data_IF_905041251806
#
_entry.id   IF_905041251806
#
_cell.length_a   1.000
_cell.length_b   1.000
_cell.length_c   1.000
_cell.angle_alpha   90.00
_cell.angle_beta   90.00
_cell.angle_gamma   90.00
#
_symmetry.space_group_name_H-M   'P 1'
#
loop_
_entity.id
_entity.type
_entity.pdbx_description
1 polymer ?
#
# COMPACT_ATOMS: atom_id res chain seq x y z
N UNK A 1 28.96 3.98 -6.61
CA UNK A 1 27.31 3.42 -6.55
C UNK A 1 26.63 2.94 -5.29
N UNK A 2 27.09 3.72 -3.77
CA UNK A 2 26.67 3.00 -2.96
C UNK A 2 25.60 4.17 -1.83
N UNK A 3 26.29 5.44 -2.17
CA UNK A 3 25.23 6.20 -1.37
C UNK A 3 24.28 6.50 -1.40
N UNK A 4 23.90 6.56 -2.99
CA UNK A 4 22.67 7.07 -3.78
C UNK A 4 21.57 5.88 -3.20
N UNK A 5 21.44 4.79 -2.91
CA UNK A 5 20.49 3.78 -2.61
C UNK A 5 20.69 3.45 -1.37
N UNK A 6 21.46 3.95 -0.40
CA UNK A 6 21.16 3.91 1.23
C UNK A 6 20.50 5.16 1.56
N UNK A 7 20.53 6.69 0.61
CA UNK A 7 19.89 7.43 0.90
C UNK A 7 18.05 7.62 0.51
N UNK A 8 18.37 6.78 -0.57
CA UNK A 8 16.76 6.13 -0.79
C UNK A 8 16.29 5.22 0.16
N UNK A 9 16.76 4.67 0.94
CA UNK A 9 16.44 3.70 1.80
C UNK A 9 15.51 4.24 2.71
N UNK A 10 16.75 5.27 3.42
CA UNK A 10 16.10 6.16 4.88
C UNK A 10 14.90 6.98 4.54
N UNK A 11 14.86 7.11 3.32
CA UNK A 11 13.43 8.43 3.57
C UNK A 11 12.15 7.77 3.27
N UNK A 12 11.86 6.09 2.68
CA UNK A 12 11.25 5.44 2.53
C UNK A 12 10.66 5.21 4.25
N UNK A 13 11.74 4.77 4.93
CA UNK A 13 11.71 4.06 6.71
C UNK A 13 11.34 5.34 7.66
N UNK A 14 11.67 6.59 7.43
CA UNK A 14 11.07 7.84 7.95
C UNK A 14 9.66 8.31 7.09
N UNK A 15 9.57 7.88 6.17
CA UNK A 15 8.06 8.51 5.96
C UNK A 15 6.92 7.39 5.64
N UNK A 16 7.29 6.11 6.41
CA UNK A 16 6.40 4.64 6.83
C UNK A 16 5.54 5.56 8.19
N UNK A 17 5.99 6.10 9.27
CA UNK A 17 5.30 6.45 10.19
C UNK A 17 3.99 7.57 9.31
N UNK A 18 4.50 8.70 8.51
CA UNK A 18 4.00 9.11 8.10
C UNK A 18 2.78 8.68 6.99
N UNK A 19 3.43 8.29 6.01
CA UNK A 19 1.99 7.62 5.02
C UNK A 19 1.32 6.34 5.88
N UNK A 20 1.81 5.95 7.46
CA UNK A 20 0.84 5.23 7.50
C UNK A 20 -0.03 5.74 8.50
N UNK A 21 0.30 6.65 9.35
CA UNK A 21 -0.96 7.56 9.24
C UNK A 21 -1.88 8.19 8.58
N UNK A 22 -1.48 9.08 7.58
CA UNK A 22 -2.33 9.40 6.38
C UNK A 22 -3.49 7.99 5.97
N UNK A 23 -3.08 6.87 5.97
CA UNK A 23 -3.70 5.73 5.30
C UNK A 23 -4.33 5.31 6.56
N UNK A 24 -4.56 5.45 7.85
CA UNK A 24 -5.41 5.19 8.70
C UNK A 24 -6.65 6.30 8.70
N UNK A 25 -6.45 7.52 8.73
CA UNK A 25 -6.97 8.61 8.56
C UNK A 25 -8.09 8.39 7.40
N UNK A 26 -7.36 8.15 6.04
CA UNK A 26 -8.14 8.26 5.03
C UNK A 26 -9.17 6.84 5.12
N UNK A 27 -8.61 5.62 5.89
CA UNK A 27 -9.69 4.77 5.80
C UNK A 27 -10.73 5.20 6.72
N UNK A 28 -10.66 5.66 7.62
CA UNK A 28 -11.89 6.29 8.53
C UNK A 28 -12.91 7.43 7.94
N UNK A 29 -12.04 8.56 6.95
CA UNK A 29 -12.80 9.80 6.21
C UNK A 29 -13.28 9.73 4.53
N UNK A 30 -12.88 8.46 4.00
CA UNK A 30 -13.06 7.68 3.11
C UNK A 30 -14.41 7.37 2.64
N UNK A 31 -15.50 8.02 1.81
CA UNK A 31 -17.20 8.12 1.87
C UNK A 31 -16.80 6.69 1.31
N UNK A 32 -18.27 6.41 1.42
CA UNK A 32 -19.19 4.84 1.44
C UNK A 32 -19.45 5.19 -0.07
N UNK A 33 -19.53 4.26 -0.63
CA UNK A 33 -20.65 4.53 -2.42
C UNK A 33 -22.16 4.37 -2.08
N UNK A 34 -22.86 5.15 -3.12
CA UNK A 34 -24.22 5.07 -2.98
C UNK A 34 -25.08 3.97 -2.53
N UNK A 35 -23.84 2.68 -3.38
CA UNK A 35 -25.23 1.19 -3.38
C UNK A 35 -24.86 0.66 -1.89
N UNK A 36 -23.79 1.08 -0.76
CA UNK A 36 -23.71 0.28 0.45
C UNK A 36 -24.13 0.87 1.95
N UNK A 37 -25.10 0.04 2.08
CA UNK A 37 -25.93 0.63 3.32
C UNK A 37 -25.44 0.55 4.36
N UNK A 38 -25.60 2.40 4.99
CA UNK A 38 -24.67 2.17 6.48
C UNK A 38 -24.98 1.26 7.55
N UNK A 39 -25.68 0.44 7.36
CA UNK A 39 -25.55 -0.77 8.53
C UNK A 39 -24.49 -1.40 8.26
N UNK A 40 -24.31 -1.81 6.82
CA UNK A 40 -22.90 -2.52 6.43
C UNK A 40 -21.60 -1.86 6.40
N UNK A 41 -21.86 -0.66 7.04
CA UNK A 41 -20.63 0.12 6.67
C UNK A 41 -19.01 -0.27 7.08
N UNK A 42 -19.46 -1.12 8.46
CA UNK A 42 -18.26 -1.59 9.41
C UNK A 42 -17.81 -2.71 8.68
N UNK A 43 -18.77 -3.41 7.77
CA UNK A 43 -18.02 -4.40 7.35
C UNK A 43 -17.87 -4.15 6.19
N UNK A 44 -18.25 -3.74 5.28
CA UNK A 44 -17.57 -3.17 4.01
C UNK A 44 -16.26 -2.87 3.94
N UNK A 45 -15.83 -1.79 5.12
CA UNK A 45 -14.43 -1.25 5.55
C UNK A 45 -13.04 -2.02 5.99
N UNK A 46 -14.19 -3.07 6.58
CA UNK A 46 -13.23 -4.31 6.98
C UNK A 46 -12.77 -5.10 5.77
N UNK A 47 -13.63 -5.51 5.41
CA UNK A 47 -13.53 -6.45 3.92
C UNK A 47 -12.13 -5.45 2.52
N UNK A 48 -12.30 -4.31 2.62
CA UNK A 48 -11.71 -3.59 1.63
C UNK A 48 -10.37 -3.44 2.57
N UNK A 49 -10.29 -3.32 3.53
CA UNK A 49 -8.71 -3.32 4.33
C UNK A 49 -8.15 -5.07 4.16
N UNK A 50 -8.82 -5.92 4.43
CA UNK A 50 -8.50 -7.01 4.14
C UNK A 50 -8.20 -7.13 3.06
N UNK A 51 -8.76 -7.20 2.01
CA UNK A 51 -8.30 -6.63 0.04
C UNK A 51 -6.94 -6.11 0.32
N UNK A 52 -7.21 -4.95 0.65
CA UNK A 52 -5.77 -4.46 0.11
C UNK A 52 -4.45 -5.04 1.45
N UNK A 53 -4.88 -5.47 2.06
CA UNK A 53 -3.72 -5.87 3.03
C UNK A 53 -2.81 -7.67 2.17
N UNK A 54 -4.05 -8.17 1.52
CA UNK A 54 -3.86 -9.35 0.85
C UNK A 54 -2.89 -8.59 -0.60
N UNK A 55 -3.83 -8.16 -1.15
CA UNK A 55 -3.15 -7.72 -2.22
C UNK A 55 -1.36 -6.81 -1.93
N UNK A 56 -1.64 -6.30 -0.93
CA UNK A 56 0.08 -5.88 -0.56
C UNK A 56 0.78 -7.05 -0.05
N UNK A 57 0.36 -7.91 0.36
CA UNK A 57 1.44 -9.36 1.14
C UNK A 57 1.83 -9.93 -0.94
N UNK A 58 0.97 -9.95 -1.46
CA UNK A 58 0.68 -10.71 -3.03
C UNK A 58 1.97 -9.67 -3.67
N UNK A 59 1.60 -8.41 -3.75
CA UNK A 59 2.50 -7.22 -4.19
C UNK A 59 4.33 -7.85 -3.38
N UNK A 60 4.55 -7.94 -2.07
CA UNK A 60 5.46 -7.77 -1.31
C UNK A 60 6.04 -8.88 -1.93
N UNK A 61 5.37 -10.28 -2.21
CA UNK A 61 6.23 -11.87 -2.37
C UNK A 61 6.53 -11.18 -4.04
N UNK A 62 5.79 -10.78 -5.09
CA UNK A 62 6.37 -10.66 -6.07
C UNK A 62 7.05 -9.66 -6.50
N UNK A 63 7.38 -8.57 -5.66
CA UNK A 63 8.48 -7.51 -5.81
C UNK A 63 10.13 -8.58 -5.14
N UNK A 64 10.22 -9.04 -4.34
CA UNK A 64 11.21 -10.18 -4.27
C UNK A 64 11.07 -11.35 -5.64
N UNK A 65 10.25 -11.83 -5.66
CA UNK A 65 10.32 -13.07 -6.85
C UNK A 65 11.34 -12.31 -7.78
N UNK A 66 12.48 -13.05 -8.54
CA UNK A 66 13.61 -12.73 -9.33
C UNK A 66 13.15 -12.78 -10.90
N UNK A 67 11.65 -13.67 -11.00
CA UNK A 67 11.34 -13.32 -12.17
C UNK A 67 10.31 -12.36 -12.04
N UNK A 68 9.73 -11.85 -11.45
CA UNK A 68 8.98 -10.63 -11.34
C UNK A 68 9.74 -9.52 -11.03
N UNK A 69 10.64 -9.49 -10.31
CA UNK A 69 11.33 -8.25 -10.41
C UNK A 69 11.65 -7.33 -11.72
N UNK A 70 12.16 -8.01 -13.26
CA UNK A 70 12.43 -7.40 -14.26
C UNK A 70 10.88 -6.23 -14.48
N UNK A 71 9.70 -6.89 -14.33
CA UNK A 71 7.93 -6.30 -14.53
C UNK A 71 8.09 -5.40 -13.98
N UNK A 72 8.36 -5.62 -12.90
CA UNK A 72 7.91 -4.38 -11.88
C UNK A 72 8.56 -3.09 -11.45
N UNK A 73 10.04 -3.41 -11.54
CA UNK A 73 10.75 -2.29 -11.55
C UNK A 73 11.30 -1.95 -12.48
N UNK A 74 10.89 -1.96 -13.86
CA UNK A 74 11.24 -1.59 -15.36
C UNK A 74 10.09 -0.71 -15.41
N UNK A 75 8.38 -0.48 -15.03
CA UNK A 75 7.34 0.15 -15.01
C UNK A 75 7.75 0.74 -13.65
N UNK A 76 8.42 1.06 -12.92
CA UNK A 76 8.79 2.13 -11.73
C UNK A 76 10.10 2.71 -11.98
N UNK A 77 10.79 3.08 -13.54
CA UNK A 77 11.73 3.98 -13.43
C UNK A 77 11.17 5.38 -13.77
N UNK A 78 11.56 6.05 -12.61
CA UNK A 78 11.42 7.25 -12.50
C UNK A 78 12.72 8.02 -13.27
#
# INVERSE_FOLDING_TARGET
MELTVLNSLCFWRLWKPVSMGYKRRWWECVALPDDVDSCDETSFRMEIKELAFKSLDLLKKAIFDKECAPCILLRFKC
#
